data_IF_935370622204
#
_entry.id   IF_935370622204
#
_cell.length_a   1.000
_cell.length_b   1.000
_cell.length_c   1.000
_cell.angle_alpha   90.00
_cell.angle_beta   90.00
_cell.angle_gamma   90.00
#
_symmetry.space_group_name_H-M   'P 1'
#
loop_
_entity.id
_entity.type
_entity.pdbx_description
1 polymer ?
#
# COMPACT_ATOMS: atom_id res chain seq x y z
N UNK A 1 40.65 50.68 -11.76
CA UNK A 1 39.81 49.65 -11.41
C UNK A 1 40.48 49.53 -10.02
N UNK A 2 39.79 49.72 -8.88
CA UNK A 2 39.85 49.26 -7.24
C UNK A 2 39.95 48.09 -6.97
N UNK A 3 40.98 47.32 -6.06
CA UNK A 3 40.30 46.24 -5.54
C UNK A 3 39.04 46.58 -4.79
N UNK A 4 38.74 47.46 -3.77
CA UNK A 4 37.49 47.97 -3.67
C UNK A 4 36.29 47.88 -3.92
N UNK A 5 36.20 47.69 -5.41
CA UNK A 5 35.07 47.80 -6.52
C UNK A 5 34.77 46.30 -6.65
N UNK A 6 35.58 45.61 -6.20
CA UNK A 6 35.64 44.04 -6.88
C UNK A 6 35.03 43.51 -5.45
N UNK A 7 35.38 44.05 -3.99
CA UNK A 7 34.86 43.60 -2.98
C UNK A 7 33.54 43.97 -2.67
N UNK A 8 32.31 45.07 -3.09
CA UNK A 8 31.58 45.30 -3.14
C UNK A 8 30.57 44.86 -3.86
N UNK A 9 30.95 43.79 -4.83
CA UNK A 9 29.94 43.22 -6.06
C UNK A 9 29.90 41.69 -5.66
N UNK A 10 31.04 41.23 -5.16
CA UNK A 10 30.86 39.93 -4.13
C UNK A 10 29.53 39.04 -3.14
N UNK A 11 29.79 40.23 -1.97
CA UNK A 11 29.04 40.00 -0.73
C UNK A 11 27.42 39.47 -1.25
N UNK A 12 27.07 40.66 -2.59
CA UNK A 12 25.59 40.20 -2.71
C UNK A 12 25.26 38.63 -3.66
N UNK A 13 26.48 38.54 -4.15
CA UNK A 13 26.70 37.25 -4.70
C UNK A 13 26.53 36.18 -4.10
N UNK A 14 27.48 36.20 -2.44
CA UNK A 14 26.95 35.00 -1.84
C UNK A 14 25.51 34.76 -1.09
N UNK A 15 24.89 36.25 -0.30
CA UNK A 15 24.40 36.40 0.08
C UNK A 15 22.71 35.66 -0.71
N UNK A 16 22.45 36.33 -2.28
CA UNK A 16 21.98 35.32 -2.85
C UNK A 16 22.04 33.67 -3.01
N UNK A 17 23.39 33.46 -3.35
CA UNK A 17 23.45 31.58 -3.15
C UNK A 17 23.14 31.54 -1.76
N UNK A 18 23.47 32.09 -0.89
CA UNK A 18 23.00 31.55 0.58
C UNK A 18 21.15 31.33 0.21
N UNK A 19 20.56 32.58 0.29
CA UNK A 19 19.44 32.48 0.06
C UNK A 19 18.46 31.76 -0.92
N UNK A 20 19.12 31.60 -2.00
CA UNK A 20 18.58 30.15 -2.78
C UNK A 20 18.96 29.33 -2.94
N UNK A 21 20.13 28.80 -1.63
CA UNK A 21 20.19 27.23 -1.39
C UNK A 21 19.08 27.17 -0.41
N UNK A 22 18.86 28.03 0.51
CA UNK A 22 17.93 28.01 1.83
C UNK A 22 16.23 27.71 0.98
N UNK A 23 16.14 28.66 0.20
CA UNK A 23 14.85 28.02 -0.96
C UNK A 23 14.70 26.64 -1.21
N UNK A 24 15.91 26.52 -1.76
CA UNK A 24 15.76 24.81 -2.24
C UNK A 24 15.62 23.93 -1.51
N UNK A 25 16.63 24.00 -0.41
CA UNK A 25 16.79 23.75 0.82
C UNK A 25 14.91 23.26 1.72
N UNK A 26 14.26 24.20 1.38
CA UNK A 26 12.89 24.34 1.96
C UNK A 26 11.85 23.61 1.25
N UNK A 27 12.16 23.73 -0.55
CA UNK A 27 11.48 23.35 -1.67
C UNK A 27 11.54 21.83 -1.56
N UNK A 28 13.00 20.99 -1.71
CA UNK A 28 13.11 19.64 -0.83
C UNK A 28 12.42 19.45 0.26
N UNK A 29 12.12 19.88 0.86
CA UNK A 29 11.46 19.46 2.80
C UNK A 29 10.43 19.38 2.13
N UNK A 30 9.60 20.05 1.15
CA UNK A 30 8.14 20.37 1.12
C UNK A 30 7.39 19.11 -0.19
N UNK A 31 8.72 18.90 -1.14
CA UNK A 31 8.32 17.59 -1.97
C UNK A 31 8.51 16.45 -1.52
N UNK A 32 9.56 16.45 -1.02
CA UNK A 32 9.53 15.15 0.00
C UNK A 32 8.07 15.05 0.68
N UNK A 33 7.87 15.43 1.17
CA UNK A 33 6.18 15.82 1.86
C UNK A 33 5.15 15.21 1.35
N UNK A 34 5.21 15.84 -0.12
CA UNK A 34 4.32 15.37 -1.19
C UNK A 34 4.52 14.03 -1.79
N UNK A 35 6.00 13.80 -2.02
CA UNK A 35 6.11 12.33 -2.69
C UNK A 35 5.32 11.04 -1.61
N UNK A 36 5.07 11.67 -0.10
CA UNK A 36 5.14 10.79 1.09
C UNK A 36 3.55 10.77 1.05
N UNK A 37 2.98 12.26 0.66
CA UNK A 37 1.70 11.84 1.10
C UNK A 37 0.85 11.28 -0.29
N UNK A 38 1.21 11.48 -1.48
CA UNK A 38 1.55 10.44 -2.74
C UNK A 38 1.39 9.13 -2.93
N UNK A 39 2.19 8.77 -2.23
CA UNK A 39 2.48 7.18 -2.02
C UNK A 39 1.76 6.46 -0.88
N UNK A 40 1.30 7.65 0.06
CA UNK A 40 0.07 6.60 1.07
C UNK A 40 -1.54 7.08 0.33
N UNK A 41 -1.61 8.02 -0.67
CA UNK A 41 -3.00 8.09 -1.53
C UNK A 41 -2.53 6.84 -2.39
N UNK A 42 -1.90 6.75 -3.47
CA UNK A 42 -1.55 5.52 -4.09
C UNK A 42 -1.94 3.95 -3.24
N UNK A 43 -1.54 3.70 -2.00
CA UNK A 43 -1.64 3.24 -1.16
C UNK A 43 -3.00 2.89 -1.22
N UNK A 44 -3.94 3.67 -0.25
CA UNK A 44 -4.97 4.00 -0.05
C UNK A 44 -6.01 3.68 -1.54
N UNK A 45 -5.17 4.12 -2.32
CA UNK A 45 -6.49 3.78 -3.78
C UNK A 45 -5.73 2.36 -4.16
N UNK A 46 -4.66 1.56 -4.33
CA UNK A 46 -4.86 -0.38 -4.13
C UNK A 46 -5.49 -0.57 -3.62
N UNK A 47 -5.59 -0.48 -1.74
CA UNK A 47 -6.83 -1.09 -1.22
C UNK A 47 -7.95 -0.83 -1.41
N UNK A 48 -8.59 -0.01 -1.88
CA UNK A 48 -10.11 0.61 -2.46
C UNK A 48 -10.36 -0.43 -3.95
N UNK A 49 -9.24 -0.21 -4.55
CA UNK A 49 -9.63 -0.96 -5.66
C UNK A 49 -9.86 -2.46 -5.65
N UNK A 50 -9.05 -2.89 -5.12
CA UNK A 50 -8.94 -4.53 -4.30
C UNK A 50 -10.15 -4.58 -3.89
N UNK A 51 -10.67 -3.93 -2.69
CA UNK A 51 -11.68 -4.11 -1.89
C UNK A 51 -12.95 -4.05 -2.72
N UNK A 52 -13.30 -3.20 -4.13
CA UNK A 52 -14.22 -2.93 -4.66
C UNK A 52 -14.22 -4.25 -5.96
N UNK A 53 -13.12 -4.93 -6.69
CA UNK A 53 -12.85 -5.53 -6.90
C UNK A 53 -13.03 -7.27 -6.25
N UNK A 54 -12.92 -7.50 -4.66
CA UNK A 54 -13.61 -8.41 -4.03
C UNK A 54 -15.01 -8.45 -3.94
N UNK A 55 -15.61 -7.67 -4.21
CA UNK A 55 -17.26 -7.44 -4.44
C UNK A 55 -17.28 -8.02 -5.38
N UNK A 56 -16.87 -8.30 -6.76
CA UNK A 56 -17.44 -8.78 -7.91
C UNK A 56 -18.19 -9.80 -7.97
N UNK A 57 -19.50 -10.05 -9.23
CA UNK A 57 -19.56 -11.31 -9.57
C UNK A 57 -18.56 -12.59 -10.14
N UNK A 58 -17.65 -12.07 -10.93
CA UNK A 58 -16.44 -12.87 -11.56
C UNK A 58 -15.57 -13.01 -10.05
N UNK A 59 -15.70 -14.84 -10.56
CA UNK A 59 -14.22 -15.09 -9.44
C UNK A 59 -12.93 -15.32 -9.69
N UNK A 60 -12.58 -14.88 -10.98
CA UNK A 60 -11.19 -14.25 -11.12
C UNK A 60 -11.30 -12.66 -10.67
N UNK A 61 -11.60 -11.69 -11.10
CA UNK A 61 -11.69 -10.65 -10.46
C UNK A 61 -11.59 -10.71 -9.03
N UNK A 62 -12.36 -11.62 -7.90
CA UNK A 62 -12.32 -11.80 -6.83
C UNK A 62 -11.03 -12.42 -6.11
N UNK A 63 -10.43 -13.69 -6.77
CA UNK A 63 -9.02 -14.19 -7.33
C UNK A 63 -8.19 -13.25 -7.17
N UNK A 64 -8.01 -11.98 -8.12
CA UNK A 64 -7.09 -11.20 -8.36
C UNK A 64 -7.11 -9.87 -6.97
N UNK A 65 -7.96 -9.91 -6.42
CA UNK A 65 -8.09 -9.06 -4.93
C UNK A 65 -7.62 -9.17 -3.76
N UNK A 66 -7.47 -10.80 -3.71
CA UNK A 66 -7.30 -11.46 -3.04
C UNK A 66 -6.17 -11.34 -3.19
N UNK A 67 -5.51 -11.26 -4.03
CA UNK A 67 -3.73 -11.30 -4.79
C UNK A 67 -3.56 -10.35 -3.88
N UNK A 68 -3.56 -9.16 -4.69
CA UNK A 68 -3.60 -7.43 -4.99
C UNK A 68 -3.51 -7.37 -2.91
N UNK A 69 -4.79 -7.63 -1.87
CA UNK A 69 -4.82 -7.39 -0.90
C UNK A 69 -4.07 -8.34 0.15
N UNK A 70 -3.57 -9.45 0.27
CA UNK A 70 -2.52 -10.38 0.50
C UNK A 70 -0.60 -9.55 -0.14
N UNK A 71 -0.79 -8.78 -1.07
CA UNK A 71 0.49 -7.97 -1.39
C UNK A 71 0.70 -6.64 -0.49
N UNK A 72 -0.43 -6.09 -0.73
CA UNK A 72 -0.72 -4.77 -0.09
C UNK A 72 -0.29 -5.04 1.39
N UNK A 73 -0.51 -6.00 2.08
CA UNK A 73 -0.72 -6.52 4.03
C UNK A 73 0.95 -6.85 4.34
N UNK A 74 1.37 -7.42 3.28
CA UNK A 74 3.02 -7.65 3.14
C UNK A 74 3.71 -6.22 3.07
N UNK A 75 3.34 -5.68 2.08
CA UNK A 75 4.24 -4.03 2.15
C UNK A 75 3.80 -3.00 3.15
N UNK A 76 2.57 -3.29 3.74
CA UNK A 76 2.16 -2.03 4.50
C UNK A 76 1.89 -2.45 6.04
N UNK A 77 2.69 -2.57 7.16
CA UNK A 77 2.33 -2.90 8.33
C UNK A 77 0.30 -2.70 8.64
N UNK A 78 0.34 -1.68 8.45
CA UNK A 78 -0.64 -0.42 8.97
C UNK A 78 -1.92 -1.41 8.26
N UNK A 79 -1.90 -2.32 7.26
CA UNK A 79 -3.07 -2.78 6.72
C UNK A 79 -3.18 -3.99 6.86
N UNK A 80 -1.95 -4.83 7.46
CA UNK A 80 -1.86 -5.92 7.74
C UNK A 80 -3.37 -6.77 8.07
N UNK A 81 -3.49 -6.18 9.91
CA UNK A 81 -4.41 -6.44 10.04
C UNK A 81 -6.09 -6.71 9.59
N UNK A 82 -6.25 -5.48 9.16
CA UNK A 82 -7.58 -5.27 8.36
C UNK A 82 -7.79 -5.99 6.88
N UNK A 83 -6.39 -5.92 6.60
CA UNK A 83 -6.84 -7.13 5.40
C UNK A 83 -7.51 -8.88 5.48
N UNK A 84 -6.42 -9.24 6.82
CA UNK A 84 -6.37 -10.24 7.82
C UNK A 84 -7.98 -10.49 7.42
N UNK A 85 -8.59 -9.58 8.67
CA UNK A 85 -9.88 -9.97 9.05
C UNK A 85 -11.00 -9.88 7.74
N UNK A 86 -10.46 -8.94 6.58
CA UNK A 86 -11.15 -8.85 5.52
C UNK A 86 -11.59 -10.06 4.91
N UNK A 87 -10.53 -10.62 4.39
CA UNK A 87 -10.10 -11.88 3.79
C UNK A 87 -11.04 -12.99 4.45
N UNK A 88 -10.72 -12.87 6.30
CA UNK A 88 -11.65 -13.99 6.94
C UNK A 88 -13.14 -13.19 6.64
N UNK A 89 -14.01 -12.20 6.66
CA UNK A 89 -14.62 -11.95 6.42
C UNK A 89 -15.40 -12.50 4.70
N UNK A 90 -14.88 -12.40 3.86
CA UNK A 90 -14.78 -13.09 2.66
C UNK A 90 -14.74 -14.24 2.21
N UNK A 91 -14.32 -15.30 3.11
CA UNK A 91 -14.25 -16.68 3.22
C UNK A 91 -15.32 -16.61 4.49
N UNK A 92 -15.94 -16.58 5.06
CA UNK A 92 -17.16 -16.67 5.69
C UNK A 92 -18.44 -16.27 5.02
N UNK A 93 -18.62 -15.19 4.55
CA UNK A 93 -19.62 -14.73 3.86
C UNK A 93 -19.84 -15.68 2.47
N UNK A 94 -18.90 -15.68 1.42
CA UNK A 94 -18.83 -16.26 0.45
C UNK A 94 -19.10 -17.99 0.13
N UNK A 95 -18.55 -18.63 1.88
CA UNK A 95 -18.89 -20.26 2.00
C UNK A 95 -20.61 -20.51 2.91
N UNK A 96 -20.95 -19.14 3.04
CA UNK A 96 -22.12 -19.03 3.82
C UNK A 96 -23.03 -19.13 2.75
N UNK A 97 -22.97 -18.94 1.75
CA UNK A 97 -24.03 -18.80 -0.09
C UNK A 97 -24.22 -20.23 -0.13
N UNK A 98 -25.93 -20.66 -0.31
CA UNK A 98 -26.29 -21.92 -0.68
C UNK A 98 -25.97 -22.94 -1.73
N UNK A 99 -25.54 -21.67 -3.17
CA UNK A 99 -25.17 -22.26 -4.02
C UNK A 99 -23.46 -22.23 -4.63
N UNK A 100 -22.83 -22.10 -3.35
CA UNK A 100 -21.62 -22.66 -2.53
C UNK A 100 -21.26 -23.79 -1.96
N UNK A 101 -22.20 -23.95 -0.99
CA UNK A 101 -22.72 -25.23 -0.21
C UNK A 101 -22.95 -26.31 -1.08
N UNK A 102 -23.31 -25.64 -1.66
CA UNK A 102 -24.03 -27.17 -2.97
C UNK A 102 -22.95 -27.68 -3.70
N UNK A 103 -22.09 -26.53 -4.36
CA UNK A 103 -21.03 -27.11 -5.23
C UNK A 103 -19.79 -27.48 -4.96
N UNK A 104 -19.96 -27.00 -3.67
CA UNK A 104 -18.25 -27.13 -2.68
C UNK A 104 -18.43 -27.66 -1.54
N UNK A 105 -19.02 -29.11 -1.56
CA UNK A 105 -19.48 -29.64 0.03
C UNK A 105 -18.19 -30.24 0.31
N UNK A 106 -17.40 -31.18 -0.85
CA UNK A 106 -16.52 -31.94 -0.18
C UNK A 106 -15.15 -31.13 0.00
N UNK A 107 -15.03 -30.38 -0.88
CA UNK A 107 -13.23 -29.22 -1.03
C UNK A 107 -14.13 -27.89 -1.52
N UNK A 108 -13.19 -27.09 -0.49
CA UNK A 108 -13.21 -25.98 -1.02
C UNK A 108 -12.96 -25.52 -2.51
N UNK A 109 -13.88 -24.34 -2.96
CA UNK A 109 -13.25 -23.84 -4.16
C UNK A 109 -11.87 -22.58 -4.27
N UNK A 110 -11.28 -22.95 -5.47
CA UNK A 110 -10.16 -22.62 -5.45
C UNK A 110 -9.58 -21.06 -4.84
N UNK A 111 -10.60 -20.27 -5.35
CA UNK A 111 -10.98 -18.66 -4.65
C UNK A 111 -10.48 -19.00 -2.86
N UNK A 112 -11.47 -19.67 -2.61
CA UNK A 112 -11.63 -19.63 -1.00
C UNK A 112 -10.12 -20.58 -0.45
N UNK A 113 -9.93 -21.85 -1.13
CA UNK A 113 -8.07 -22.22 -1.39
C UNK A 113 -7.21 -21.50 -0.74
N UNK A 114 -7.18 -21.11 -2.32
CA UNK A 114 -6.18 -19.23 -2.39
C UNK A 114 -6.65 -18.47 -1.26
N UNK A 115 -7.36 -18.10 -0.51
CA UNK A 115 -7.35 -17.40 0.29
C UNK A 115 -6.83 -17.65 1.87
N UNK A 116 -7.06 -18.79 1.93
CA UNK A 116 -6.72 -19.86 3.25
C UNK A 116 -5.33 -19.99 2.83
N UNK A 117 -4.85 -20.65 1.86
CA UNK A 117 -3.55 -20.46 1.66
C UNK A 117 -2.31 -19.39 1.69
N UNK A 118 -2.84 -17.78 0.98
CA UNK A 118 -2.06 -16.58 1.57
C UNK A 118 -2.55 -15.93 3.03
N UNK A 119 -3.66 -16.78 3.64
CA UNK A 119 -3.76 -16.41 4.85
C UNK A 119 -2.56 -16.89 6.02
N UNK A 120 -2.76 -18.31 6.07
CA UNK A 120 -2.14 -19.22 7.38
C UNK A 120 -0.55 -20.04 6.95
N UNK A 121 -0.54 -19.96 5.27
CA UNK A 121 0.51 -21.28 5.29
C UNK A 121 1.44 -20.90 5.26
N UNK A 122 2.57 -21.03 6.36
CA UNK A 122 3.82 -20.18 6.46
C UNK A 122 4.77 -20.21 5.39
N UNK A 123 5.03 -21.07 4.45
CA UNK A 123 5.72 -21.45 3.31
C UNK A 123 5.85 -20.31 2.14
N UNK A 124 4.51 -19.65 2.54
CA UNK A 124 3.98 -18.68 1.30
C UNK A 124 3.73 -17.49 1.59
N UNK A 125 4.70 -17.23 2.94
CA UNK A 125 4.46 -15.65 3.28
C UNK A 125 2.96 -15.40 4.24
N UNK A 126 2.26 -16.79 4.52
CA UNK A 126 0.60 -16.12 5.17
C UNK A 126 0.49 -15.04 6.11
N UNK A 127 -0.46 -14.28 5.95
CA UNK A 127 -0.25 -13.41 6.77
C UNK A 127 -0.27 -13.32 8.27
N UNK A 128 -0.70 -15.03 8.75
CA UNK A 128 -0.51 -15.25 10.43
C UNK A 128 0.61 -15.73 10.84
N UNK A 129 1.80 -15.78 9.47
CA UNK A 129 2.89 -15.71 10.25
C UNK A 129 3.67 -14.81 10.11
N UNK A 130 3.23 -13.74 9.84
CA UNK A 130 3.94 -12.23 9.76
C UNK A 130 3.42 -11.95 11.71
N UNK A 131 4.18 -10.95 12.19
CA UNK A 131 3.76 -10.19 13.63
C UNK A 131 2.76 -9.16 12.98
N UNK A 132 1.69 -9.14 13.97
CA UNK A 132 0.52 -8.48 13.81
C UNK A 132 0.93 -7.36 14.45
N UNK A 133 0.72 -5.75 13.94
CA UNK A 133 0.86 -4.30 15.01
C UNK A 133 0.56 -4.47 15.82
N UNK A 134 0.83 -4.49 17.90
CA UNK A 134 0.36 -4.41 18.80
C UNK A 134 -0.51 -3.18 18.71
#
# INVERSE_FOLDING_TARGET
MTLESLISWNIPAHLIAIISLFFIHRRLKNQERQIDLQINQRVDGRFNSAIGLLGSSETSARTGAVYALHELALEEEKYRQQIAQILCSHIRSKTNEQEYKKNHEERPSNEIQTTLNLLFKKKERGLYAQDFAK
#
